data_IF_671866665658
#
_entry.id   IF_671866665658
#
_cell.length_a   1.000
_cell.length_b   1.000
_cell.length_c   1.000
_cell.angle_alpha   90.00
_cell.angle_beta   90.00
_cell.angle_gamma   90.00
#
_symmetry.space_group_name_H-M   'P 1'
#
loop_
_entity.id
_entity.type
_entity.pdbx_description
1 polymer ?
#
# COMPACT_ATOMS: atom_id res chain seq x y z
N UNK A 1 8.26 -12.39 24.22
CA UNK A 1 9.53 -11.69 23.30
C UNK A 1 8.76 -10.11 23.14
N UNK A 2 9.48 -9.25 23.31
CA UNK A 2 8.94 -7.98 23.18
C UNK A 2 8.52 -7.90 21.50
N UNK A 3 7.53 -7.19 21.27
CA UNK A 3 6.62 -6.68 19.95
C UNK A 3 7.93 -5.42 19.68
N UNK A 4 7.61 -5.73 18.33
CA UNK A 4 8.57 -4.58 17.25
C UNK A 4 7.58 -3.58 17.09
N UNK A 5 8.53 -2.46 16.92
CA UNK A 5 7.76 -0.62 17.00
C UNK A 5 6.47 -1.12 15.82
N UNK A 6 7.01 -1.80 14.90
CA UNK A 6 6.06 -1.97 13.65
C UNK A 6 4.50 -2.97 14.15
N UNK A 7 4.37 -3.76 14.77
CA UNK A 7 3.56 -4.53 15.51
C UNK A 7 3.12 -3.85 15.76
N UNK A 8 3.67 -2.59 17.13
CA UNK A 8 2.96 -2.46 17.77
C UNK A 8 2.27 -1.34 17.41
N UNK A 9 2.67 -0.34 16.34
CA UNK A 9 1.95 0.39 15.46
C UNK A 9 0.88 -0.24 14.71
N UNK A 10 1.11 -1.45 14.22
CA UNK A 10 -0.10 -2.19 13.65
C UNK A 10 -1.23 -2.63 14.51
N UNK A 11 -0.85 -3.08 15.84
CA UNK A 11 -1.94 -3.28 16.51
C UNK A 11 -2.70 -2.49 17.41
N UNK A 12 -2.45 -1.52 17.22
CA UNK A 12 -2.75 0.17 17.61
C UNK A 12 -3.82 1.02 16.56
N UNK A 13 -3.57 -0.02 15.39
CA UNK A 13 -4.49 0.57 14.64
C UNK A 13 -5.44 -0.04 14.10
N UNK A 14 -4.76 -1.34 14.14
CA UNK A 14 -6.24 -2.85 14.34
C UNK A 14 -7.12 -2.31 14.90
N UNK A 15 -7.06 -2.00 16.18
CA UNK A 15 -7.74 -1.67 17.39
C UNK A 15 -8.73 -0.48 17.21
N UNK A 16 -8.27 0.74 16.35
CA UNK A 16 -9.25 1.68 15.87
C UNK A 16 -10.60 1.33 14.94
N UNK A 17 -10.50 -0.43 14.77
CA UNK A 17 -11.64 -0.73 13.97
C UNK A 17 -12.70 -1.35 15.01
N UNK A 18 -12.56 -1.10 16.69
CA UNK A 18 -13.59 -1.82 17.40
C UNK A 18 -13.82 -0.39 17.98
N UNK A 19 -13.71 0.80 18.05
CA UNK A 19 -13.73 2.26 18.52
C UNK A 19 -14.80 2.52 18.10
N UNK A 20 -14.80 2.91 16.75
CA UNK A 20 -16.06 3.11 16.57
C UNK A 20 -17.51 2.67 15.62
N UNK A 21 -18.23 2.27 15.44
CA UNK A 21 -19.59 1.93 14.94
C UNK A 21 -19.69 2.62 13.93
N UNK A 22 -19.01 3.82 13.49
CA UNK A 22 -19.50 4.63 12.52
C UNK A 22 -18.23 4.84 11.67
N UNK A 23 -17.12 4.38 11.37
CA UNK A 23 -15.92 4.58 10.67
C UNK A 23 -16.36 6.31 9.03
N UNK A 24 -15.64 6.77 9.08
CA UNK A 24 -15.85 7.58 7.87
C UNK A 24 -14.88 7.51 7.05
N UNK A 25 -15.16 8.26 5.68
CA UNK A 25 -14.21 7.87 4.84
C UNK A 25 -12.61 8.36 5.31
N UNK A 26 -12.48 9.39 5.68
CA UNK A 26 -11.56 9.99 6.57
C UNK A 26 -10.54 8.61 7.13
N UNK A 27 -11.13 7.93 8.06
CA UNK A 27 -11.09 7.49 9.05
C UNK A 27 -9.88 6.08 8.17
N UNK A 28 -10.76 5.59 7.63
CA UNK A 28 -10.47 4.17 6.45
C UNK A 28 -8.90 5.23 6.35
N UNK A 29 -8.78 6.15 5.45
CA UNK A 29 -7.97 6.55 4.76
C UNK A 29 -6.62 7.03 5.88
N UNK A 30 -7.25 7.09 7.07
CA UNK A 30 -6.19 7.22 7.80
C UNK A 30 -5.63 5.90 8.61
N UNK A 31 -6.34 5.38 8.81
CA UNK A 31 -6.30 3.63 9.04
C UNK A 31 -4.95 3.28 8.05
N UNK A 32 -4.97 2.79 7.13
CA UNK A 32 -4.81 2.64 5.52
C UNK A 32 -3.76 3.47 5.67
N UNK A 33 -3.47 4.66 5.47
CA UNK A 33 -2.32 5.37 5.81
C UNK A 33 -1.08 5.34 6.25
N UNK A 34 -1.70 4.73 7.98
CA UNK A 34 -0.63 4.40 9.10
C UNK A 34 -0.30 2.93 8.88
N UNK A 35 -1.12 1.91 8.40
CA UNK A 35 -0.83 0.70 8.18
C UNK A 35 -0.03 0.23 6.68
N UNK A 36 -0.02 0.77 5.96
CA UNK A 36 0.89 0.93 4.44
C UNK A 36 2.52 1.47 4.81
N UNK A 37 2.25 2.40 6.17
CA UNK A 37 3.89 2.66 6.73
C UNK A 37 4.78 1.62 7.08
N UNK A 38 3.84 0.31 8.09
CA UNK A 38 4.04 -0.94 8.41
C UNK A 38 5.18 -1.91 7.66
N UNK A 39 5.76 -2.76 7.81
CA UNK A 39 6.58 -3.84 6.70
C UNK A 39 5.90 -5.10 7.14
N UNK A 40 4.82 -4.96 7.00
CA UNK A 40 3.96 -6.16 7.54
C UNK A 40 3.04 -6.80 6.56
N UNK A 41 2.90 -8.00 5.71
CA UNK A 41 2.09 -8.35 5.01
C UNK A 41 0.42 -8.29 5.22
N UNK A 42 -0.33 -8.12 4.87
CA UNK A 42 -1.71 -8.13 5.02
C UNK A 42 -2.48 -9.85 5.91
N UNK A 43 -1.87 -10.66 5.10
CA UNK A 43 -2.15 -12.06 5.34
C UNK A 43 -1.71 -12.18 7.46
N UNK A 44 -0.73 -10.86 7.37
CA UNK A 44 -0.16 -11.07 9.13
C UNK A 44 -0.67 -10.29 9.76
N UNK A 45 -1.63 -8.92 9.36
CA UNK A 45 -2.54 -8.33 9.59
C UNK A 45 -3.77 -9.16 10.02
N UNK A 46 -4.66 -9.84 9.38
CA UNK A 46 -5.47 -10.39 9.59
C UNK A 46 -5.66 -11.46 10.45
N UNK A 47 -4.38 -11.95 10.68
CA UNK A 47 -4.35 -12.76 11.57
C UNK A 47 -3.98 -12.21 13.22
N UNK A 48 -3.70 -10.83 13.37
CA UNK A 48 -3.54 -9.98 14.00
C UNK A 48 -4.67 -9.38 14.82
N UNK A 49 -5.57 -9.53 14.15
CA UNK A 49 -6.89 -9.28 14.03
C UNK A 49 -7.51 -10.06 14.52
N UNK A 50 -7.66 -11.17 14.01
CA UNK A 50 -8.39 -12.40 14.22
C UNK A 50 -7.98 -13.02 15.78
N UNK A 51 -6.59 -13.27 16.22
CA UNK A 51 -6.40 -13.79 16.99
C UNK A 51 -5.63 -13.32 18.44
N UNK A 52 -5.54 -11.72 17.86
CA UNK A 52 -5.04 -10.98 19.19
C UNK A 52 -5.82 -10.23 19.64
N UNK A 53 -5.93 -8.91 18.59
CA UNK A 53 -6.88 -7.70 18.52
C UNK A 53 -8.50 -8.41 18.85
N UNK A 54 -9.07 -8.63 17.99
CA UNK A 54 -10.67 -9.13 17.98
C UNK A 54 -11.10 -9.46 19.45
N UNK A 55 -10.48 -10.87 20.12
CA UNK A 55 -11.18 -11.23 21.25
C UNK A 55 -10.77 -10.85 22.94
N UNK A 56 -9.92 -9.37 22.30
CA UNK A 56 -10.12 -8.14 23.21
C UNK A 56 -10.99 -7.15 23.33
N UNK A 57 -11.73 -7.04 22.20
CA UNK A 57 -12.59 -5.77 21.92
C UNK A 57 -13.56 -6.43 21.04
N UNK A 58 -13.86 -7.46 20.81
CA UNK A 58 -15.31 -8.11 20.59
C UNK A 58 -16.65 -7.18 21.86
N UNK A 59 -16.22 -7.16 22.90
CA UNK A 59 -16.84 -6.90 24.08
C UNK A 59 -17.36 -5.35 23.91
N UNK A 60 -16.51 -4.27 23.28
CA UNK A 60 -17.21 -3.35 22.56
C UNK A 60 -18.50 -3.15 21.37
N UNK A 61 -18.24 -4.47 20.75
CA UNK A 61 -19.86 -4.22 19.97
C UNK A 61 -21.24 -4.93 20.91
N UNK A 62 -21.04 -5.33 21.77
CA UNK A 62 -21.98 -5.87 22.35
C UNK A 62 -22.53 -5.29 23.44
N UNK A 63 -21.31 -4.21 24.56
CA UNK A 63 -21.81 -3.32 25.27
C UNK A 63 -21.57 -1.86 24.82
N UNK A 64 -23.02 -1.32 24.49
CA UNK A 64 -23.09 -0.05 23.85
C UNK A 64 -22.27 0.86 25.02
N UNK A 65 -21.02 0.86 25.36
CA UNK A 65 -20.02 1.83 26.72
C UNK A 65 -19.81 2.76 25.62
N UNK A 66 -20.16 4.13 25.72
CA UNK A 66 -19.47 5.33 25.28
C UNK A 66 -18.11 5.24 25.55
N UNK A 67 -17.43 4.22 25.31
CA UNK A 67 -16.18 4.42 25.55
C UNK A 67 -15.40 4.87 25.39
N UNK A 68 -14.57 5.81 26.23
CA UNK A 68 -13.37 6.43 26.24
C UNK A 68 -12.22 5.46 25.49
N UNK A 69 -11.56 6.02 24.25
CA UNK A 69 -10.41 5.60 23.43
C UNK A 69 -9.75 4.39 24.93
N UNK A 70 -9.54 3.35 24.39
CA UNK A 70 -8.76 2.32 25.34
C UNK A 70 -7.15 3.26 25.11
N UNK A 71 -6.56 2.74 26.75
CA UNK A 71 -5.25 3.63 26.83
C UNK A 71 -4.31 2.48 25.93
N UNK A 72 -3.69 3.04 24.77
CA UNK A 72 -2.83 2.62 24.02
C UNK A 72 -1.89 1.71 25.00
N UNK A 73 -0.85 1.68 25.78
CA UNK A 73 -0.73 1.21 26.80
C UNK A 73 -0.94 -0.01 27.48
N UNK A 74 -2.15 0.07 27.54
CA UNK A 74 -3.10 -1.23 28.36
C UNK A 74 -3.51 -2.44 27.20
N UNK A 75 -4.03 -1.52 26.04
CA UNK A 75 -3.95 -2.62 25.18
C UNK A 75 -2.26 -3.49 24.81
N UNK A 76 -1.29 -2.73 24.45
CA UNK A 76 -0.22 -3.51 24.55
C UNK A 76 -0.10 -4.88 25.34
N UNK A 77 -0.40 -3.82 26.61
CA UNK A 77 0.22 -5.24 27.89
C UNK A 77 -0.88 -6.30 27.39
N UNK A 78 -2.15 -6.01 27.36
CA UNK A 78 -2.68 -7.17 26.74
C UNK A 78 -2.68 -8.05 26.07
N UNK A 79 -2.34 -7.83 24.89
CA UNK A 79 -2.05 -8.56 23.83
C UNK A 79 -0.74 -8.97 23.99
N UNK A 80 0.63 -8.75 24.64
CA UNK A 80 1.58 -9.26 24.70
C UNK A 80 1.44 -10.09 25.75
N UNK A 81 0.54 -9.94 26.75
CA UNK A 81 -0.14 -11.21 28.19
C UNK A 81 -0.79 -12.25 27.00
N UNK A 82 -1.34 -11.98 26.34
CA UNK A 82 -2.22 -12.95 25.36
C UNK A 82 -1.20 -13.68 24.78
N UNK A 83 -0.51 -13.57 23.87
CA UNK A 83 0.54 -14.18 23.27
C UNK A 83 1.81 -14.92 23.86
N UNK A 84 2.20 -14.63 24.90
CA UNK A 84 2.97 -15.25 26.02
C UNK A 84 2.48 -16.38 26.58
N UNK A 85 1.06 -16.61 26.97
CA UNK A 85 0.78 -17.70 28.07
C UNK A 85 -0.21 -18.62 27.09
N UNK A 86 0.74 -19.71 27.54
CA UNK A 86 0.00 -20.92 27.20
C UNK A 86 -1.11 -21.19 28.57
N UNK A 87 -1.92 -22.20 27.92
CA UNK A 87 -1.90 -22.98 26.39
C UNK A 87 -2.89 -22.17 25.70
N UNK A 88 -1.73 -21.93 24.51
CA UNK A 88 -2.75 -21.31 23.21
C UNK A 88 -3.61 -21.70 22.52
N UNK A 89 -3.56 -23.14 22.33
CA UNK A 89 -3.92 -23.88 21.11
C UNK A 89 -5.91 -24.03 21.33
N UNK A 90 -6.19 -24.35 22.98
CA UNK A 90 -7.58 -24.06 23.38
C UNK A 90 -8.13 -22.95 23.18
N UNK A 91 -7.49 -21.99 23.46
CA UNK A 91 -7.67 -20.96 23.38
C UNK A 91 -8.02 -20.24 22.02
N UNK A 92 -7.33 -20.76 21.02
CA UNK A 92 -7.33 -20.32 19.40
C UNK A 92 -8.36 -21.11 19.12
N UNK A 93 -8.96 -22.45 19.36
CA UNK A 93 -10.17 -23.03 19.08
C UNK A 93 -11.54 -22.31 19.34
N UNK A 94 -11.54 -21.96 21.02
CA UNK A 94 -12.42 -20.89 21.55
C UNK A 94 -12.42 -19.85 20.14
N UNK A 95 -11.37 -18.75 20.28
CA UNK A 95 -11.23 -17.55 19.58
C UNK A 95 -11.82 -17.76 18.11
N UNK A 96 -11.20 -18.92 17.90
CA UNK A 96 -11.96 -19.20 16.17
C UNK A 96 -13.53 -19.36 16.22
N UNK A 97 -14.19 -19.75 16.96
CA UNK A 97 -15.14 -19.86 16.66
C UNK A 97 -16.33 -18.51 17.64
N UNK A 98 -15.83 -17.72 18.39
CA UNK A 98 -16.39 -16.73 18.27
C UNK A 98 -15.74 -15.47 17.93
N UNK A 99 -14.53 -15.96 16.94
CA UNK A 99 -14.71 -15.36 15.70
C UNK A 99 -15.40 -15.17 14.39
N UNK A 100 -15.76 -16.79 13.86
CA UNK A 100 -16.77 -17.19 13.05
C UNK A 100 -18.09 -16.59 13.33
N UNK A 101 -18.55 -16.80 14.44
CA UNK A 101 -20.39 -15.96 15.12
C UNK A 101 -20.52 -14.31 14.86
N UNK A 102 -19.00 -13.77 15.05
CA UNK A 102 -19.14 -12.25 15.29
C UNK A 102 -18.58 -11.22 14.39
N UNK A 103 -17.69 -12.08 13.41
CA UNK A 103 -16.77 -11.64 12.26
C UNK A 103 -17.62 -10.77 11.30
N UNK A 104 -18.43 -11.50 11.23
CA UNK A 104 -19.63 -10.29 10.38
C UNK A 104 -19.57 -8.89 11.09
N UNK A 105 -19.53 -8.40 12.15
CA UNK A 105 -19.73 -7.09 12.75
C UNK A 105 -18.13 -6.21 12.56
N UNK A 106 -17.26 -7.42 11.67
CA UNK A 106 -15.95 -6.16 11.56
C UNK A 106 -15.55 -6.51 10.33
N UNK A 107 -16.26 -7.51 9.25
CA UNK A 107 -15.32 -7.79 8.11
C UNK A 107 -15.71 -6.82 6.98
N UNK A 108 -17.33 -5.95 7.28
CA UNK A 108 -16.90 -4.91 6.36
C UNK A 108 -16.11 -3.92 6.17
N UNK A 109 -15.75 -3.66 7.33
CA UNK A 109 -14.87 -2.16 7.76
C UNK A 109 -13.41 -2.79 7.24
N UNK A 110 -13.05 -4.12 7.63
CA UNK A 110 -11.64 -5.13 7.48
C UNK A 110 -11.44 -4.89 5.85
N UNK A 111 -12.42 -5.48 5.15
CA UNK A 111 -12.22 -5.65 3.83
C UNK A 111 -12.20 -4.53 3.28
N UNK A 112 -12.91 -3.77 3.29
CA UNK A 112 -11.92 -2.46 2.83
C UNK A 112 -10.90 -1.54 3.12
N UNK A 113 -10.63 -1.91 4.55
CA UNK A 113 -9.30 -1.44 4.81
C UNK A 113 -8.15 -2.36 4.16
N UNK A 114 -8.64 -3.58 3.54
CA UNK A 114 -7.98 -4.74 2.71
C UNK A 114 -7.73 -4.30 1.38
N UNK A 115 -9.09 -3.67 0.54
CA UNK A 115 -8.93 -3.36 -0.79
C UNK A 115 -7.97 -1.92 -0.99
N UNK A 116 -8.38 -0.91 0.34
CA UNK A 116 -7.40 0.23 0.20
C UNK A 116 -5.89 0.05 0.02
N UNK A 117 -5.56 -0.82 1.10
CA UNK A 117 -3.91 -1.14 1.64
C UNK A 117 -3.35 -1.91 0.07
N UNK A 118 -4.47 -3.15 -0.53
CA UNK A 118 -4.24 -3.46 -1.57
C UNK A 118 -3.26 -2.42 -2.97
N UNK A 119 -4.71 -1.70 -3.24
CA UNK A 119 -4.40 -0.55 -3.95
C UNK A 119 -3.49 0.27 -4.08
N UNK A 120 -2.89 0.13 -2.55
CA UNK A 120 -1.80 1.73 -2.31
C UNK A 120 -0.70 0.95 -2.73
N UNK A 121 -0.54 -0.32 -2.09
CA UNK A 121 0.59 -1.57 -2.72
C UNK A 121 0.67 -1.19 -4.23
N UNK A 122 -0.30 -1.42 -5.11
CA UNK A 122 -0.01 -1.88 -6.66
C UNK A 122 0.71 -0.40 -7.07
N UNK A 123 0.15 0.77 -6.51
CA UNK A 123 0.37 1.98 -7.03
C UNK A 123 2.10 2.44 -6.70
N UNK A 124 2.92 1.91 -5.41
CA UNK A 124 4.14 1.74 -5.04
C UNK A 124 4.69 0.81 -6.32
N UNK A 125 4.60 -0.10 -6.53
CA UNK A 125 4.74 -1.30 -7.22
C UNK A 125 4.84 -1.16 -8.64
N UNK A 126 3.56 -0.28 -9.30
CA UNK A 126 3.43 0.67 -10.90
C UNK A 126 4.45 1.53 -11.05
N UNK A 127 4.67 2.50 -9.98
CA UNK A 127 5.75 3.77 -9.33
C UNK A 127 7.24 3.43 -10.12
N UNK A 128 7.29 1.99 -9.42
CA UNK A 128 8.78 1.52 -9.74
C UNK A 128 8.84 0.94 -10.71
N UNK A 129 8.07 0.16 -11.42
CA UNK A 129 8.25 -0.19 -12.27
C UNK A 129 8.29 -0.07 -13.71
N UNK A 130 7.59 1.79 -13.53
CA UNK A 130 7.24 2.82 -14.77
C UNK A 130 8.85 3.03 -14.07
N UNK A 131 9.47 3.24 -13.20
CA UNK A 131 10.81 4.22 -13.16
C UNK A 131 12.21 3.20 -13.79
N UNK A 132 11.96 1.92 -13.37
CA UNK A 132 12.47 0.94 -13.86
C UNK A 132 12.56 0.84 -15.35
N UNK A 133 11.04 0.58 -15.87
CA UNK A 133 11.23 0.82 -17.59
C UNK A 133 11.75 1.60 -18.06
N UNK A 134 11.46 3.07 -17.75
CA UNK A 134 11.97 4.81 -18.11
C UNK A 134 13.33 4.42 -18.17
N UNK A 135 13.86 4.02 -17.18
CA UNK A 135 15.36 3.79 -17.13
C UNK A 135 16.21 3.04 -17.75
N UNK A 136 15.34 1.73 -18.17
CA UNK A 136 16.27 0.53 -18.86
C UNK A 136 15.80 1.07 -20.58
N UNK A 137 14.69 1.92 -20.72
CA UNK A 137 14.66 2.28 -22.23
C UNK A 137 15.49 3.86 -22.18
N UNK A 138 16.07 4.43 -22.04
CA UNK A 138 16.62 5.77 -22.03
C UNK A 138 18.17 4.88 -21.82
N UNK A 139 18.84 3.73 -21.11
CA UNK A 139 19.91 2.94 -21.33
C UNK A 139 20.37 1.85 -22.69
N UNK A 140 18.80 2.07 -23.13
CA UNK A 140 19.06 1.14 -24.75
C UNK A 140 18.85 2.14 -25.62
N UNK A 141 18.58 3.09 -25.20
CA UNK A 141 18.47 3.97 -26.67
C UNK A 141 19.55 4.82 -26.52
N UNK A 142 20.42 5.45 -25.99
CA UNK A 142 21.61 6.03 -25.56
C UNK A 142 22.77 4.94 -26.46
N UNK A 143 22.96 3.78 -25.59
CA UNK A 143 23.76 2.54 -26.38
C UNK A 143 23.53 2.58 -27.96
N UNK A 144 22.41 2.89 -28.38
CA UNK A 144 22.16 2.49 -29.79
C UNK A 144 22.39 3.47 -30.52
N UNK A 145 22.37 5.29 -30.29
CA UNK A 145 22.70 5.95 -30.57
C UNK A 145 24.41 6.56 -30.76
N UNK A 146 25.34 5.71 -30.03
CA UNK A 146 26.58 6.20 -29.67
C UNK A 146 27.28 4.89 -30.53
N UNK A 147 26.46 4.27 -30.68
CA UNK A 147 26.83 3.05 -31.89
C UNK A 147 26.61 3.28 -33.91
N UNK A 148 25.91 4.67 -34.00
CA UNK A 148 26.00 5.32 -35.08
C UNK A 148 26.43 6.00 -35.54
N UNK A 149 27.26 6.80 -34.46
CA UNK A 149 28.36 8.69 -35.03
C UNK A 149 29.39 7.93 -35.19
N UNK A 150 30.11 7.44 -36.02
CA UNK A 150 31.45 7.25 -36.95
C UNK A 150 31.61 8.13 -38.24
N UNK A 151 32.53 9.37 -37.36
CA UNK A 151 32.72 10.17 -38.04
C UNK A 151 31.97 11.43 -38.97
N UNK A 152 31.63 12.66 -38.71
CA UNK A 152 31.71 13.73 -39.22
C UNK A 152 31.94 15.05 -38.57
N UNK A 153 32.45 15.62 -38.54
CA UNK A 153 32.73 17.11 -37.53
C UNK A 153 31.81 18.49 -38.44
N UNK A 154 31.13 18.50 -37.24
CA UNK A 154 30.65 19.81 -37.35
C UNK A 154 29.92 20.20 -35.87
N UNK A 155 30.14 21.28 -35.45
CA UNK A 155 29.53 21.60 -34.47
C UNK A 155 28.11 22.14 -34.17
N UNK A 156 26.83 21.66 -33.64
CA UNK A 156 25.47 22.00 -33.76
C UNK A 156 25.02 21.46 -32.66
N UNK A 157 24.81 22.21 -31.47
CA UNK A 157 24.20 22.20 -30.20
C UNK A 157 22.58 22.07 -30.59
N UNK A 158 22.05 21.22 -30.58
CA UNK A 158 20.32 20.78 -30.71
C UNK A 158 19.93 20.44 -29.29
N UNK A 159 19.26 21.61 -28.86
CA UNK A 159 18.11 21.00 -28.16
C UNK A 159 17.31 20.17 -28.57
N UNK A 160 16.69 18.97 -28.10
CA UNK A 160 15.77 17.76 -27.96
C UNK A 160 14.69 18.16 -27.20
N UNK A 161 13.44 18.20 -28.23
CA UNK A 161 12.09 18.46 -27.16
C UNK A 161 11.59 17.50 -27.01
N UNK A 162 11.51 16.13 -26.76
CA UNK A 162 11.06 14.93 -26.63
C UNK A 162 9.60 15.02 -26.10
N UNK A 163 8.54 15.00 -26.91
CA UNK A 163 7.17 14.79 -26.77
C UNK A 163 6.65 13.80 -26.74
N UNK A 164 6.36 12.87 -25.54
CA UNK A 164 5.53 11.76 -25.69
C UNK A 164 3.97 11.46 -25.46
N UNK A 165 3.92 10.87 -26.95
CA UNK A 165 2.52 10.77 -26.98
C UNK A 165 2.37 9.03 -25.98
N UNK A 166 1.73 9.46 -24.67
CA UNK A 166 1.34 8.55 -23.84
C UNK A 166 0.32 7.05 -24.55
N UNK A 167 -0.55 7.66 -25.60
CA UNK A 167 -1.37 6.57 -26.09
C UNK A 167 0.05 5.27 -27.39
N UNK A 168 0.94 6.03 -27.64
CA UNK A 168 2.43 5.24 -28.02
C UNK A 168 2.35 3.99 -26.94
N UNK A 169 2.96 4.74 -25.74
CA UNK A 169 3.57 3.92 -24.87
C UNK A 169 2.56 2.63 -24.32
N UNK A 170 1.16 2.51 -24.06
CA UNK A 170 0.33 1.65 -23.78
C UNK A 170 -0.01 0.74 -25.14
N UNK A 171 0.30 1.19 -26.13
CA UNK A 171 0.17 0.58 -27.53
C UNK A 171 1.10 -0.68 -27.29
N UNK A 172 2.42 -0.13 -27.07
CA UNK A 172 3.50 -1.27 -27.08
C UNK A 172 3.96 -2.04 -26.63
N UNK A 173 3.29 -1.78 -24.95
CA UNK A 173 3.06 -2.30 -23.79
C UNK A 173 2.48 -3.32 -23.55
N UNK A 174 1.28 -3.54 -24.75
CA UNK A 174 0.34 -4.46 -24.87
C UNK A 174 0.60 -5.68 -25.98
N UNK A 175 1.41 -5.06 -26.99
CA UNK A 175 2.05 -5.91 -27.70
C UNK A 175 3.11 -6.93 -27.48
N UNK A 176 3.85 -6.79 -26.52
CA UNK A 176 5.60 -7.15 -25.97
C UNK A 176 5.09 -7.78 -24.33
N UNK A 177 3.69 -7.86 -24.00
CA UNK A 177 3.41 -8.94 -22.72
C UNK A 177 2.24 -8.93 -23.16
N UNK A 178 2.03 -10.54 -23.60
CA UNK A 178 0.72 -11.67 -22.91
C UNK A 178 1.07 -11.74 -21.52
N UNK A 179 -0.32 -11.13 -20.83
CA UNK A 179 -0.75 -11.34 -19.52
C UNK A 179 -0.35 -10.12 -18.81
N UNK A 180 -0.77 -8.86 -19.01
CA UNK A 180 -0.97 -7.81 -18.55
C UNK A 180 -2.80 -7.63 -18.88
N UNK A 181 -3.61 -8.07 -18.02
CA UNK A 181 -5.18 -7.96 -17.96
C UNK A 181 -4.91 -6.41 -17.29
N UNK A 182 -4.46 -5.66 -18.32
CA UNK A 182 -5.26 -3.90 -17.62
C UNK A 182 -7.15 -4.31 -17.65
N UNK A 183 -7.20 -4.05 -16.51
CA UNK A 183 -8.73 -3.10 -16.33
C UNK A 183 -8.72 -1.81 -16.31
N UNK A 184 -8.64 -1.83 -17.21
CA UNK A 184 -9.24 -0.17 -17.74
C UNK A 184 -10.15 -0.11 -17.31
N UNK A 185 -10.60 0.69 -16.01
CA UNK A 185 -11.46 1.42 -15.40
C UNK A 185 -12.00 2.60 -16.48
N UNK A 186 -13.30 3.22 -17.58
CA UNK A 186 -13.06 4.38 -18.08
C UNK A 186 -13.44 5.48 -16.95
N UNK A 187 -12.55 6.31 -16.98
CA UNK A 187 -12.41 7.77 -16.44
C UNK A 187 -12.94 8.47 -17.59
N UNK A 188 -13.94 9.28 -17.15
CA UNK A 188 -14.66 10.13 -18.06
C UNK A 188 -14.51 11.59 -18.13
N UNK A 189 -12.86 11.75 -17.85
CA UNK A 189 -12.19 13.16 -17.73
C UNK A 189 -11.23 12.92 -18.38
N UNK A 190 -10.21 13.87 -19.18
CA UNK A 190 -9.02 13.66 -19.84
C UNK A 190 -7.92 14.78 -18.83
N UNK A 191 -6.43 14.49 -18.89
CA UNK A 191 -5.83 15.56 -18.65
C UNK A 191 -5.00 15.62 -19.65
N UNK A 192 -4.24 17.06 -20.36
CA UNK A 192 -3.27 17.38 -20.86
C UNK A 192 -2.40 17.51 -19.67
N UNK A 193 -1.34 16.77 -19.24
CA UNK A 193 -0.31 17.52 -18.48
C UNK A 193 0.91 17.26 -19.04
N UNK A 194 1.57 18.70 -19.17
CA UNK A 194 2.99 18.51 -19.71
C UNK A 194 3.76 18.24 -18.57
N UNK A 195 4.46 17.59 -18.67
CA UNK A 195 5.65 18.09 -17.50
C UNK A 195 6.80 18.78 -17.93
N UNK A 196 7.29 19.63 -18.34
CA UNK A 196 8.48 20.10 -18.59
C UNK A 196 9.41 20.12 -17.73
N UNK A 197 10.59 19.24 -17.96
CA UNK A 197 11.80 18.87 -17.26
C UNK A 197 13.01 19.31 -17.88
N UNK A 198 13.17 20.87 -17.08
CA UNK A 198 14.16 21.62 -17.67
C UNK A 198 15.66 21.20 -16.93
N UNK A 199 16.61 20.89 -17.77
CA UNK A 199 17.93 20.08 -17.75
C UNK A 199 18.68 21.20 -17.79
N UNK A 200 18.96 22.08 -17.00
CA UNK A 200 20.10 23.25 -17.06
C UNK A 200 21.15 22.88 -16.11
N UNK A 201 22.36 22.41 -17.29
CA UNK A 201 23.69 21.98 -16.17
C UNK A 201 24.85 22.70 -17.18
N UNK A 202 24.20 24.01 -16.18
CA UNK A 202 25.47 25.28 -15.97
C UNK A 202 27.01 24.54 -15.49
N UNK A 203 27.95 24.71 -16.61
CA UNK A 203 29.12 24.54 -16.82
C UNK A 203 29.64 25.66 -16.00
N UNK A 204 29.92 25.40 -14.93
CA UNK A 204 31.15 26.48 -14.26
C UNK A 204 32.52 26.47 -15.33
N UNK A 205 33.08 27.09 -15.32
CA UNK A 205 34.29 27.46 -15.61
C UNK A 205 35.73 27.42 -14.32
#
# INVERSE_FOLDING_TARGET
>A
MPFTPEERTAYLKLSCLFLDNEMDDIDFKAIVYRLSGVNIPIARMDDMLRYDVFPLLFINFLVTVGMDAFHEEWLIEKIEARVSSPPWFLRRVLEALVWWYFADLVRPEWEEVKRRLALRHLQVTGSDIISLWLLTFVRNYSKRWNAGTGSSSSEHKSCFVFSFDSSQVIREAATHSRTLTVLVEKSQYPPLRRIFCDWSLERLS
#
